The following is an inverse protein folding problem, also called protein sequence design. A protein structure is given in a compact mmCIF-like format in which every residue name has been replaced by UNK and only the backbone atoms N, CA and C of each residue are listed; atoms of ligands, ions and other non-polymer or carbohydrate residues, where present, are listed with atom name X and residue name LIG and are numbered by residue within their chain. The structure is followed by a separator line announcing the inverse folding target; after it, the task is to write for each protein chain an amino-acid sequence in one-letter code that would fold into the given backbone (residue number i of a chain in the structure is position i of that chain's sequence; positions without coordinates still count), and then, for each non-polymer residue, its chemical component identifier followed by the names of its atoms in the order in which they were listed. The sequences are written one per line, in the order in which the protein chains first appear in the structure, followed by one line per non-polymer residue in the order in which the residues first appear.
data_IF_477104649759
#
_entry.id   IF_477104649759
#
_cell.length_a   1.000
_cell.length_b   1.000
_cell.length_c   1.000
_cell.angle_alpha   90.00
_cell.angle_beta   90.00
_cell.angle_gamma   90.00
#
_symmetry.space_group_name_H-M   'P 1'
#
loop_
_entity.id
_entity.type
_entity.pdbx_description
1 polymer ?
#
# COMPACT_ATOMS: atom_id res chain seq x y z
N UNK A 1 -37.50 -21.14 -11.07
CA UNK A 1 -36.59 -22.31 -12.08
C UNK A 1 -35.74 -23.01 -11.42
N UNK A 2 -36.02 -24.36 -10.99
CA UNK A 2 -35.39 -25.44 -10.82
C UNK A 2 -33.73 -25.18 -11.89
N UNK A 3 -32.78 -25.20 -11.03
CA UNK A 3 -31.70 -25.51 -11.91
C UNK A 3 -30.97 -27.17 -11.90
N UNK A 4 -30.81 -27.33 -13.03
CA UNK A 4 -30.40 -28.80 -13.09
C UNK A 4 -29.28 -28.74 -12.30
N UNK A 5 -28.70 -30.43 -11.78
CA UNK A 5 -27.53 -30.81 -11.15
C UNK A 5 -26.56 -30.10 -11.41
N UNK A 6 -25.36 -29.62 -11.06
CA UNK A 6 -23.92 -29.48 -11.54
C UNK A 6 -24.16 -28.22 -12.58
N UNK A 7 -25.38 -27.25 -12.56
CA UNK A 7 -25.62 -25.65 -12.92
C UNK A 7 -25.85 -24.89 -11.48
N UNK A 8 -25.51 -23.80 -11.79
CA UNK A 8 -25.68 -22.62 -10.41
C UNK A 8 -26.27 -21.46 -11.15
N UNK A 9 -27.44 -21.21 -11.43
CA UNK A 9 -28.08 -19.95 -11.50
C UNK A 9 -27.27 -18.68 -10.39
N UNK A 10 -26.45 -17.57 -11.07
CA UNK A 10 -26.26 -16.33 -10.37
C UNK A 10 -26.66 -15.32 -10.71
N UNK A 11 -27.43 -14.39 -10.30
CA UNK A 11 -28.01 -13.14 -10.86
C UNK A 11 -27.90 -11.94 -9.43
N UNK A 12 -27.49 -10.66 -10.04
CA UNK A 12 -27.40 -9.67 -9.49
C UNK A 12 -28.01 -8.15 -10.19
N UNK A 13 -29.09 -7.98 -9.84
CA UNK A 13 -29.81 -6.77 -10.54
C UNK A 13 -30.00 -7.33 -11.50
N UNK A 14 -29.63 -6.70 -13.31
CA UNK A 14 -29.56 -7.06 -14.50
C UNK A 14 -28.86 -8.10 -15.01
N UNK A 15 -27.26 -8.09 -14.51
CA UNK A 15 -26.93 -9.22 -14.82
C UNK A 15 -27.02 -10.91 -13.99
N UNK A 16 -27.17 -11.77 -15.37
CA UNK A 16 -26.82 -12.92 -14.91
C UNK A 16 -26.07 -14.07 -15.61
N UNK A 17 -25.55 -14.78 -14.37
CA UNK A 17 -24.40 -15.85 -15.05
C UNK A 17 -25.16 -17.12 -15.05
N UNK A 18 -24.58 -18.21 -15.84
CA UNK A 18 -25.14 -19.48 -15.62
C UNK A 18 -23.76 -20.09 -15.59
N UNK A 19 -23.43 -20.58 -14.08
CA UNK A 19 -22.20 -21.64 -14.18
C UNK A 19 -22.41 -23.14 -14.22
N UNK A 20 -21.81 -24.12 -15.32
CA UNK A 20 -21.61 -25.18 -15.39
C UNK A 20 -20.71 -25.66 -15.09
N UNK A 21 -20.21 -26.91 -15.02
CA UNK A 21 -19.19 -27.30 -14.75
C UNK A 21 -19.42 -29.38 -14.92
N UNK A 22 -18.40 -29.44 -16.32
CA UNK A 22 -18.36 -30.94 -17.27
C UNK A 22 -16.88 -30.96 -17.12
N UNK A 23 -16.53 -32.37 -17.73
CA UNK A 23 -15.51 -33.42 -18.06
C UNK A 23 -15.62 -32.61 -19.57
N UNK A 24 -16.44 -32.43 -20.42
CA UNK A 24 -15.86 -32.50 -21.70
C UNK A 24 -16.45 -30.68 -22.20
N UNK A 25 -16.36 -30.15 -23.16
CA UNK A 25 -17.15 -29.15 -23.57
C UNK A 25 -18.09 -29.83 -24.22
N UNK A 26 -18.79 -30.74 -24.98
CA UNK A 26 -19.55 -31.09 -25.61
C UNK A 26 -20.85 -31.55 -24.12
N UNK A 27 -20.62 -31.96 -23.33
CA UNK A 27 -20.98 -32.56 -21.84
C UNK A 27 -21.27 -30.85 -21.31
N UNK A 28 -20.63 -29.62 -20.96
CA UNK A 28 -21.08 -28.39 -21.18
C UNK A 28 -21.82 -27.55 -22.06
N UNK A 29 -22.00 -28.10 -23.17
CA UNK A 29 -23.11 -27.50 -24.18
C UNK A 29 -24.46 -28.61 -24.14
N UNK A 30 -24.91 -29.55 -23.69
CA UNK A 30 -25.55 -30.31 -23.48
C UNK A 30 -26.39 -29.69 -22.37
N UNK A 31 -25.53 -29.34 -21.01
CA UNK A 31 -26.06 -29.12 -20.15
C UNK A 31 -26.88 -27.93 -19.91
N UNK A 32 -26.33 -26.62 -20.42
CA UNK A 32 -26.10 -25.46 -20.29
C UNK A 32 -27.08 -24.46 -21.83
N UNK A 33 -27.01 -25.06 -22.61
CA UNK A 33 -27.85 -24.66 -23.40
C UNK A 33 -29.23 -24.57 -23.51
N UNK A 34 -30.03 -25.93 -23.11
CA UNK A 34 -31.35 -25.91 -22.24
C UNK A 34 -31.60 -25.21 -21.18
N UNK A 35 -30.33 -25.15 -20.51
CA UNK A 35 -30.84 -24.10 -19.17
C UNK A 35 -30.95 -22.10 -19.76
N UNK A 36 -30.01 -22.15 -20.92
CA UNK A 36 -30.40 -20.76 -21.29
C UNK A 36 -31.31 -20.64 -22.12
N UNK A 37 -31.84 -21.52 -22.85
CA UNK A 37 -33.20 -21.38 -23.72
C UNK A 37 -34.09 -21.51 -22.20
N UNK A 38 -33.93 -22.24 -21.52
CA UNK A 38 -35.23 -21.89 -20.72
C UNK A 38 -35.47 -20.48 -19.95
N UNK A 39 -34.16 -19.84 -19.68
CA UNK A 39 -33.78 -18.34 -18.94
C UNK A 39 -34.54 -17.65 -20.15
N UNK A 40 -34.26 -17.62 -21.35
CA UNK A 40 -34.70 -16.49 -22.40
C UNK A 40 -36.29 -16.72 -22.80
N UNK A 41 -36.93 -17.84 -22.75
CA UNK A 41 -38.41 -17.94 -22.43
C UNK A 41 -39.11 -17.44 -21.22
N UNK A 42 -38.30 -17.71 -20.51
CA UNK A 42 -39.07 -16.98 -18.52
C UNK A 42 -39.32 -16.03 -18.84
N UNK A 43 -37.49 -15.48 -19.47
CA UNK A 43 -37.71 -13.65 -19.15
C UNK A 43 -38.58 -12.99 -20.09
N UNK A 44 -39.03 -13.63 -21.65
CA UNK A 44 -39.69 -13.06 -22.12
C UNK A 44 -41.27 -13.13 -21.29
N UNK A 45 -41.88 -14.38 -21.29
CA UNK A 45 -42.69 -14.43 -20.41
C UNK A 45 -43.02 -13.35 -19.33
N UNK A 46 -41.76 -12.65 -18.75
CA UNK A 46 -42.28 -11.74 -17.37
C UNK A 46 -42.09 -10.43 -18.31
N UNK A 47 -42.01 -10.43 -19.59
CA UNK A 47 -41.84 -9.02 -20.34
C UNK A 47 -40.80 -8.47 -20.46
N UNK A 48 -39.30 -9.13 -20.23
CA UNK A 48 -37.88 -9.16 -20.19
C UNK A 48 -37.16 -9.46 -21.31
N UNK A 49 -36.28 -8.60 -21.74
CA UNK A 49 -35.88 -9.29 -23.34
C UNK A 49 -34.05 -9.91 -22.83
N UNK A 50 -33.42 -10.88 -23.39
CA UNK A 50 -32.21 -10.69 -22.94
C UNK A 50 -31.72 -10.21 -24.46
N UNK A 51 -30.39 -9.54 -23.73
CA UNK A 51 -29.59 -8.74 -25.06
C UNK A 51 -28.35 -9.62 -25.41
N UNK A 52 -29.01 -10.93 -26.31
CA UNK A 52 -28.26 -12.11 -26.67
C UNK A 52 -26.93 -11.55 -27.32
N UNK A 53 -27.17 -10.43 -28.14
CA UNK A 53 -25.55 -9.70 -28.77
C UNK A 53 -24.32 -9.76 -27.49
N UNK A 54 -24.80 -9.37 -26.54
CA UNK A 54 -24.31 -8.94 -25.55
C UNK A 54 -23.51 -10.26 -24.79
N UNK A 55 -23.76 -11.15 -24.69
CA UNK A 55 -23.94 -12.68 -23.81
C UNK A 55 -22.50 -13.15 -24.60
N UNK A 56 -21.74 -12.98 -22.95
CA UNK A 56 -20.20 -13.56 -23.68
C UNK A 56 -20.33 -14.94 -22.58
N UNK A 57 -19.17 -15.89 -22.44
CA UNK A 57 -18.79 -16.84 -22.08
C UNK A 57 -16.98 -16.89 -22.17
N UNK A 58 -17.01 -17.35 -20.86
CA UNK A 58 -15.48 -18.20 -20.39
C UNK A 58 -15.39 -19.28 -20.32
N UNK A 59 -14.25 -19.87 -20.42
CA UNK A 59 -14.73 -21.55 -20.52
C UNK A 59 -13.05 -21.70 -19.39
N UNK A 60 -13.12 -21.55 -18.32
CA UNK A 60 -12.42 -21.63 -16.82
C UNK A 60 -11.60 -23.13 -16.61
N UNK A 61 -10.72 -23.33 -17.13
CA UNK A 61 -9.81 -24.75 -17.34
C UNK A 61 -8.40 -24.81 -17.53
N UNK A 62 -8.20 -25.72 -16.63
CA UNK A 62 -6.42 -25.88 -16.56
C UNK A 62 -5.92 -26.69 -17.51
N UNK A 63 -6.50 -26.97 -18.36
CA UNK A 63 -6.54 -28.09 -19.59
C UNK A 63 -6.01 -27.55 -20.63
N UNK A 64 -4.80 -27.42 -21.06
CA UNK A 64 -3.88 -26.83 -22.03
C UNK A 64 -4.91 -26.87 -23.65
N UNK A 65 -5.76 -28.27 -23.79
CA UNK A 65 -6.33 -28.20 -24.92
C UNK A 65 -7.88 -29.56 -24.26
N UNK A 66 -8.51 -28.26 -25.15
CA UNK A 66 -10.64 -29.30 -25.18
C UNK A 66 -10.83 -28.66 -25.99
N UNK A 67 -11.96 -29.59 -26.37
CA UNK A 67 -13.02 -29.25 -27.23
C UNK A 67 -13.89 -28.12 -26.95
N UNK A 68 -13.89 -26.79 -27.17
CA UNK A 68 -14.57 -25.97 -26.78
C UNK A 68 -16.38 -26.06 -26.84
N UNK A 69 -17.47 -25.62 -25.90
CA UNK A 69 -18.74 -26.06 -25.75
C UNK A 69 -19.43 -24.66 -27.22
N UNK A 70 -20.19 -25.12 -28.13
CA UNK A 70 -21.14 -24.22 -28.67
C UNK A 70 -22.52 -23.80 -28.31
N UNK A 71 -21.90 -22.39 -26.71
CA UNK A 71 -23.29 -21.80 -26.57
C UNK A 71 -24.01 -21.70 -27.43
N UNK A 72 -25.29 -21.32 -27.22
CA UNK A 72 -26.61 -20.83 -27.62
C UNK A 72 -27.05 -19.93 -27.15
N UNK A 73 -28.27 -19.06 -27.05
CA UNK A 73 -29.11 -18.18 -26.54
C UNK A 73 -29.82 -17.71 -27.63
N UNK A 74 -31.70 -17.85 -27.60
CA UNK A 74 -32.54 -17.50 -28.42
C UNK A 74 -31.74 -17.23 -29.71
N UNK A 75 -30.91 -18.28 -30.12
CA UNK A 75 -30.76 -18.68 -31.94
C UNK A 75 -29.49 -17.89 -32.10
N UNK A 76 -28.70 -17.21 -31.25
CA UNK A 76 -27.21 -16.45 -31.19
C UNK A 76 -26.40 -17.22 -30.62
N UNK A 77 -25.24 -17.07 -31.62
CA UNK A 77 -23.66 -17.85 -31.12
C UNK A 77 -23.43 -17.14 -29.89
N UNK A 78 -23.07 -17.67 -27.99
CA UNK A 78 -22.27 -16.84 -27.43
C UNK A 78 -20.87 -16.87 -27.77
N UNK A 79 -20.10 -16.23 -28.26
CA UNK A 79 -18.69 -16.44 -28.17
C UNK A 79 -18.06 -16.20 -27.31
N UNK A 80 -16.90 -17.53 -27.64
CA UNK A 80 -16.25 -17.89 -26.06
C UNK A 80 -14.83 -16.86 -26.13
N UNK A 81 -14.99 -15.91 -25.04
CA UNK A 81 -13.73 -14.95 -24.69
C UNK A 81 -12.92 -15.77 -24.04
N UNK A 82 -11.57 -14.68 -23.74
CA UNK A 82 -10.36 -15.35 -22.82
C UNK A 82 -10.43 -14.77 -21.12
N UNK A 83 -11.21 -13.76 -21.26
CA UNK A 83 -11.94 -12.96 -20.43
C UNK A 83 -13.51 -12.52 -20.44
N UNK A 84 -14.32 -12.38 -19.07
CA UNK A 84 -15.28 -11.82 -18.82
C UNK A 84 -15.02 -10.88 -18.32
N UNK A 85 -16.19 -9.53 -18.22
CA UNK A 85 -16.64 -8.84 -16.68
C UNK A 85 -17.65 -9.40 -16.56
N UNK A 86 -17.61 -10.01 -15.16
CA UNK A 86 -18.91 -9.92 -14.11
C UNK A 86 -19.20 -9.40 -12.64
N UNK A 87 -19.92 -8.10 -12.43
CA UNK A 87 -19.96 -7.73 -11.73
C UNK A 87 -18.31 -6.58 -10.89
N UNK A 88 -18.22 -5.98 -11.87
CA UNK A 88 -16.91 -5.36 -12.36
C UNK A 88 -14.93 -6.05 -12.52
N UNK A 89 -15.54 -7.05 -11.94
CA UNK A 89 -14.39 -8.49 -11.41
C UNK A 89 -14.14 -8.53 -13.09
N UNK A 90 -12.81 -9.04 -13.73
CA UNK A 90 -12.32 -9.54 -14.93
C UNK A 90 -12.10 -11.29 -14.49
N UNK A 91 -12.58 -11.91 -15.15
CA UNK A 91 -12.18 -13.41 -14.67
C UNK A 91 -11.75 -13.76 -16.51
N UNK A 92 -10.79 -14.23 -16.14
CA UNK A 92 -9.76 -14.72 -16.84
C UNK A 92 -10.01 -16.71 -17.07
N UNK A 93 -9.35 -16.75 -18.23
CA UNK A 93 -9.90 -18.58 -18.49
C UNK A 93 -8.77 -19.27 -17.14
N UNK A 94 -8.34 -18.80 -16.68
CA UNK A 94 -7.20 -19.59 -15.75
C UNK A 94 -7.06 -18.94 -14.32
N UNK A 95 -7.86 -17.87 -14.20
CA UNK A 95 -8.18 -17.09 -12.62
C UNK A 95 -6.86 -16.80 -12.43
N UNK A 96 -6.23 -16.35 -13.46
CA UNK A 96 -4.94 -15.33 -12.78
C UNK A 96 -5.20 -14.14 -12.61
N UNK A 97 -6.33 -13.54 -12.62
CA UNK A 97 -6.79 -11.74 -12.57
C UNK A 97 -5.33 -10.68 -12.88
N UNK A 98 -4.91 -11.32 -13.81
CA UNK A 98 -3.95 -10.31 -14.56
C UNK A 98 -4.11 -9.02 -14.96
N UNK A 99 -5.34 -9.61 -16.17
CA UNK A 99 -6.11 -8.70 -16.47
C UNK A 99 -7.03 -7.50 -15.61
N UNK A 100 -7.86 -8.19 -14.86
CA UNK A 100 -8.20 -7.24 -13.42
C UNK A 100 -7.24 -6.59 -12.91
N UNK A 101 -6.31 -6.75 -12.33
CA UNK A 101 -5.05 -6.56 -11.67
C UNK A 101 -4.56 -5.39 -12.24
N UNK A 102 -4.34 -5.57 -13.64
CA UNK A 102 -3.45 -4.56 -14.42
C UNK A 102 -5.20 -3.27 -14.65
N UNK A 103 -5.99 -3.52 -15.07
CA UNK A 103 -7.43 -2.70 -15.13
C UNK A 103 -7.55 -1.72 -14.05
N UNK A 104 -8.00 -2.09 -12.78
CA UNK A 104 -7.38 -1.63 -11.33
C UNK A 104 -6.52 -0.57 -11.24
N UNK A 105 -5.22 -1.17 -11.39
CA UNK A 105 -4.13 -0.52 -11.41
C UNK A 105 -3.94 0.83 -12.44
N UNK A 106 -4.20 0.81 -13.73
CA UNK A 106 -4.67 1.85 -14.23
C UNK A 106 -5.62 2.92 -13.45
N UNK A 107 -6.66 2.21 -13.15
CA UNK A 107 -7.79 3.50 -12.54
C UNK A 107 -6.90 4.18 -11.13
N UNK A 108 -5.98 3.51 -10.62
CA UNK A 108 -5.68 3.91 -9.52
C UNK A 108 -4.43 4.62 -9.67
N UNK A 109 -3.93 5.03 -10.68
CA UNK A 109 -2.73 5.47 -11.21
C UNK A 109 -3.12 6.62 -11.51
N UNK A 110 -4.31 6.73 -12.78
CA UNK A 110 -5.14 8.08 -12.87
C UNK A 110 -5.39 8.80 -11.68
N UNK A 111 -6.02 8.21 -10.66
CA UNK A 111 -6.74 8.84 -9.55
C UNK A 111 -5.50 9.33 -8.62
N UNK A 112 -4.12 8.52 -8.62
CA UNK A 112 -2.92 9.24 -7.73
C UNK A 112 -2.79 10.50 -8.31
N UNK A 113 -2.26 10.14 -9.65
CA UNK A 113 -1.65 11.78 -10.90
C UNK A 113 -2.83 12.55 -10.09
N UNK A 114 -3.60 12.45 -10.16
CA UNK A 114 -4.84 13.69 -9.89
C UNK A 114 -5.08 14.26 -8.62
N UNK A 115 -4.27 13.23 -7.61
CA UNK A 115 -4.82 13.95 -6.17
C UNK A 115 -3.64 14.11 -5.65
N UNK A 116 -2.69 13.63 -6.84
CA UNK A 116 -0.93 14.60 -6.90
C UNK A 116 -1.05 15.94 -6.71
N UNK A 117 -1.94 16.69 -7.66
CA UNK A 117 -2.00 18.08 -7.57
C UNK A 117 -2.49 18.84 -6.15
N UNK A 118 -3.26 18.00 -5.87
CA UNK A 118 -3.72 19.01 -4.44
C UNK A 118 -2.53 18.33 -2.86
N UNK A 119 -1.55 17.77 -3.71
CA UNK A 119 -0.68 17.20 -2.28
C UNK A 119 0.31 17.34 -2.79
N UNK A 120 1.16 19.12 -2.82
CA UNK A 120 2.28 19.58 -3.05
C UNK A 120 3.45 19.05 -1.83
N UNK A 121 4.53 18.52 -2.43
CA UNK A 121 6.20 18.16 -1.27
C UNK A 121 5.90 19.31 -0.31
N UNK A 122 5.96 21.14 -0.47
CA UNK A 122 6.43 21.70 0.09
C UNK A 122 5.04 22.69 0.48
N UNK A 123 4.65 22.75 1.61
CA UNK A 123 3.49 23.52 1.99
C UNK A 123 2.27 22.57 2.00
N UNK A 124 1.17 23.29 2.06
CA UNK A 124 -0.10 23.00 2.11
C UNK A 124 -0.92 22.17 2.84
N UNK A 125 -1.61 20.34 2.65
CA UNK A 125 -2.25 19.92 3.59
C UNK A 125 -1.70 19.26 4.71
N UNK A 126 -2.11 18.91 5.94
CA UNK A 126 -1.24 18.29 6.99
C UNK A 126 -1.06 16.67 6.71
N UNK A 127 -1.00 15.96 7.02
CA UNK A 127 -0.47 14.22 6.96
C UNK A 127 -1.37 13.71 6.80
N UNK A 128 -2.47 13.36 7.67
CA UNK A 128 -3.68 13.08 7.67
C UNK A 128 -4.32 12.69 6.78
N UNK A 129 -4.96 14.20 6.09
CA UNK A 129 -5.47 14.88 5.17
C UNK A 129 -5.29 14.17 3.96
N UNK A 130 -3.54 14.18 3.33
CA UNK A 130 -3.23 13.34 2.45
C UNK A 130 -3.46 11.86 2.77
N UNK A 131 -3.29 11.31 3.60
CA UNK A 131 -3.64 10.11 4.05
C UNK A 131 -5.06 9.00 3.21
N UNK A 132 -6.09 10.66 3.67
CA UNK A 132 -7.61 10.48 3.77
C UNK A 132 -7.67 10.41 1.62
N UNK A 133 -6.84 11.09 1.70
CA UNK A 133 -6.79 11.30 0.27
C UNK A 133 -5.89 9.89 -0.51
N UNK A 134 -4.73 9.48 -0.32
CA UNK A 134 -4.45 8.23 0.01
C UNK A 134 -5.52 6.74 -0.33
N UNK A 135 -6.10 7.36 0.92
CA UNK A 135 -7.00 5.96 0.93
C UNK A 135 -8.15 5.51 0.08
N UNK A 136 -8.40 6.81 -0.95
CA UNK A 136 -9.06 6.68 -2.16
C UNK A 136 -8.19 5.63 -3.27
N UNK A 137 -7.09 5.55 -3.77
CA UNK A 137 -6.53 5.41 -4.16
C UNK A 137 -6.64 3.36 -3.98
N UNK A 138 -6.40 3.59 -2.88
CA UNK A 138 -6.05 2.12 -2.26
C UNK A 138 -7.67 1.31 -2.30
N UNK A 139 -8.84 2.21 -2.08
CA UNK A 139 -9.92 1.64 -2.12
C UNK A 139 -10.29 1.50 -3.66
N UNK A 140 -9.86 1.86 -4.79
CA UNK A 140 -9.70 1.27 -5.57
C UNK A 140 -8.90 0.37 -6.25
N UNK A 141 -8.11 0.23 -5.48
CA UNK A 141 -7.11 -0.92 -5.86
C UNK A 141 -7.65 -2.32 -5.31
N UNK A 142 -8.40 -2.12 -4.28
CA UNK A 142 -9.06 -3.55 -3.52
C UNK A 142 -10.26 -3.70 -3.65
N UNK A 143 -10.74 -3.07 -4.53
CA UNK A 143 -12.01 -3.74 -5.25
C UNK A 143 -12.01 -4.85 -5.39
N UNK A 144 -12.97 -5.63 -5.01
CA UNK A 144 -13.24 -6.99 -5.16
C UNK A 144 -12.28 -8.20 -4.65
N UNK A 145 -11.31 -7.55 -3.63
CA UNK A 145 -9.61 -7.86 -3.64
C UNK A 145 -9.67 -9.47 -3.19
N UNK A 146 -10.98 -9.88 -2.28
CA UNK A 146 -10.86 -11.12 -1.51
C UNK A 146 -11.09 -12.13 -3.04
N UNK A 147 -11.87 -12.14 -3.72
CA UNK A 147 -11.84 -12.94 -4.93
C UNK A 147 -10.65 -13.25 -6.05
N UNK A 148 -9.69 -12.23 -5.84
CA UNK A 148 -8.96 -12.77 -6.93
C UNK A 148 -7.33 -12.02 -6.31
N UNK A 149 -7.57 -11.32 -4.97
CA UNK A 149 -5.81 -11.06 -4.48
C UNK A 149 -4.97 -12.43 -4.25
N UNK A 150 -5.61 -13.56 -4.23
CA UNK A 150 -4.39 -14.84 -3.51
C UNK A 150 -3.43 -15.13 -5.23
N UNK A 151 -4.19 -15.29 -6.01
CA UNK A 151 -3.84 -15.89 -7.58
C UNK A 151 -2.72 -14.85 -7.91
N UNK A 152 -3.65 -12.72 -7.29
CA UNK A 152 -2.28 -12.10 -7.91
C UNK A 152 -0.97 -12.30 -6.95
N UNK A 153 -0.76 -12.19 -5.84
CA UNK A 153 -0.01 -12.58 -4.84
C UNK A 153 1.16 -13.21 -4.86
N UNK A 154 0.17 -14.29 -5.85
CA UNK A 154 1.86 -15.66 -6.37
C UNK A 154 2.64 -15.57 -6.98
N UNK A 155 2.39 -14.43 -7.99
CA UNK A 155 3.05 -14.04 -8.86
C UNK A 155 3.54 -12.21 -9.03
N UNK A 156 4.70 -12.36 -8.87
CA UNK A 156 5.31 -10.99 -8.20
C UNK A 156 5.35 -10.15 -9.35
N UNK A 157 5.32 -10.25 -10.52
CA UNK A 157 5.20 -9.25 -11.74
C UNK A 157 3.43 -8.26 -11.65
N UNK A 158 2.79 -9.67 -11.26
CA UNK A 158 1.16 -8.92 -10.80
C UNK A 158 1.00 -8.49 -9.28
N UNK A 159 1.75 -8.59 -8.67
CA UNK A 159 1.70 -8.06 -7.45
C UNK A 159 2.50 -6.48 -7.89
N UNK A 160 3.75 -6.34 -7.99
CA UNK A 160 4.14 -5.31 -8.58
C UNK A 160 3.33 -4.55 -9.13
N UNK A 161 2.51 -4.32 -10.06
CA UNK A 161 1.80 -3.49 -10.97
C UNK A 161 0.62 -2.67 -9.86
N UNK A 162 0.18 -3.36 -8.78
CA UNK A 162 -0.54 -2.79 -7.63
C UNK A 162 0.05 -1.98 -6.83
N UNK A 163 1.26 -2.33 -6.75
CA UNK A 163 2.40 -1.27 -5.42
C UNK A 163 2.73 0.39 -5.98
N UNK A 164 2.49 -0.08 -7.76
CA UNK A 164 3.19 1.50 -8.62
C UNK A 164 2.23 2.28 -8.23
N UNK A 165 0.72 2.29 -8.09
CA UNK A 165 -0.73 3.46 -8.17
C UNK A 165 -0.20 3.65 -6.47
N UNK A 166 -0.67 2.62 -5.32
CA UNK A 166 -0.03 3.29 -4.19
C UNK A 166 1.58 3.45 -3.71
N UNK A 167 2.23 3.68 -4.26
CA UNK A 167 3.65 3.93 -4.54
C UNK A 167 2.88 5.91 -4.61
N UNK A 168 3.08 5.86 -5.76
CA UNK A 168 2.39 7.45 -6.27
C UNK A 168 1.62 8.21 -5.37
N UNK A 169 0.45 7.69 -4.51
CA UNK A 169 -0.17 8.45 -3.15
C UNK A 169 1.18 8.58 -2.70
N UNK A 170 1.14 7.46 -1.77
CA UNK A 170 2.28 7.64 -0.46
C UNK A 170 3.24 8.63 -0.76
N UNK A 171 4.34 8.17 -1.78
CA UNK A 171 5.30 9.76 -1.52
C UNK A 171 4.29 10.79 -1.55
N UNK A 172 3.44 10.99 -2.08
CA UNK A 172 2.95 12.61 -1.61
C UNK A 172 2.03 12.39 -0.04
N UNK A 173 2.14 11.52 0.47
CA UNK A 173 1.43 11.50 1.95
C UNK A 173 2.75 11.84 2.56
N UNK A 174 4.00 11.38 2.40
CA UNK A 174 5.03 11.80 2.79
C UNK A 174 6.13 12.75 2.64
N UNK A 175 5.49 13.09 1.24
CA UNK A 175 6.09 15.04 0.76
C UNK A 175 7.28 14.06 0.44
N UNK A 176 8.03 12.77 0.05
CA UNK A 176 9.50 13.13 -0.33
C UNK A 176 9.63 12.79 -1.61
N UNK A 177 10.55 12.94 -1.98
CA UNK A 177 11.71 12.73 -3.12
C UNK A 177 10.57 11.48 -4.05
N UNK A 178 11.20 11.48 -5.16
CA UNK A 178 10.17 10.55 -6.28
C UNK A 178 11.55 8.99 -6.13
N UNK A 179 12.40 9.53 -5.52
CA UNK A 179 13.37 8.15 -5.65
C UNK A 179 12.93 7.37 -4.53
N UNK A 180 12.81 7.91 -3.44
CA UNK A 180 12.36 6.85 -2.31
C UNK A 180 11.84 5.94 -2.46
N UNK A 181 12.19 4.93 -1.43
CA UNK A 181 11.75 3.00 -2.24
C UNK A 181 10.11 2.97 -2.32
N UNK A 182 9.92 2.58 -2.44
CA UNK A 182 8.31 1.54 -2.11
C UNK A 182 8.55 1.46 -0.85
N UNK A 183 9.24 0.67 -0.27
CA UNK A 183 9.54 -0.09 1.14
C UNK A 183 9.25 1.25 2.18
N UNK A 184 10.46 2.25 2.06
CA UNK A 184 10.32 3.25 2.91
C UNK A 184 8.86 3.78 3.01
N UNK A 185 8.84 4.09 1.14
CA UNK A 185 7.65 5.38 1.89
C UNK A 185 6.20 4.71 2.39
N UNK A 186 5.97 2.94 2.09
CA UNK A 186 4.72 2.29 2.64
C UNK A 186 4.89 2.35 4.25
N UNK A 187 6.21 2.56 4.92
CA UNK A 187 6.40 2.46 6.23
C UNK A 187 5.97 3.72 6.98
N UNK A 188 7.19 5.02 6.12
CA UNK A 188 6.18 6.09 6.55
C UNK A 188 4.81 6.91 6.64
N UNK A 189 4.39 6.32 5.45
CA UNK A 189 2.98 6.70 5.33
C UNK A 189 2.14 6.07 6.37
N UNK A 190 2.54 5.20 6.71
CA UNK A 190 1.69 4.19 7.87
C UNK A 190 0.75 3.18 7.06
N UNK A 191 0.85 2.92 5.80
CA UNK A 191 -0.12 2.50 5.19
C UNK A 191 0.61 1.35 4.26
N UNK A 192 -0.01 -0.21 4.75
CA UNK A 192 0.59 -1.39 4.58
C UNK A 192 0.72 -1.75 2.98
N UNK A 193 1.58 -2.42 2.69
CA UNK A 193 1.42 -3.11 0.70
C UNK A 193 0.27 -3.14 0.29
N UNK A 194 -0.15 -3.01 -0.39
CA UNK A 194 -2.06 -3.28 -0.88
C UNK A 194 -2.32 -4.72 -0.84
N UNK A 195 -1.05 -4.91 -1.52
CA UNK A 195 -1.25 -6.76 -1.79
C UNK A 195 -1.24 -7.44 -0.24
N UNK A 196 -0.92 -6.78 0.75
CA UNK A 196 -1.33 -7.81 2.00
C UNK A 196 -2.46 -6.95 2.49
N UNK A 197 -3.03 -5.67 2.60
CA UNK A 197 -4.63 -5.50 2.65
C UNK A 197 -5.21 -6.21 1.74
N UNK A 198 -5.24 -6.65 0.65
CA UNK A 198 -6.09 -7.38 0.25
C UNK A 198 -6.34 -8.93 0.57
N UNK A 199 -5.07 -9.66 1.12
CA UNK A 199 -4.86 -10.70 2.21
C UNK A 199 -5.57 -10.69 2.84
N UNK A 200 -5.46 -9.58 3.92
CA UNK A 200 -6.39 -8.80 4.98
C UNK A 200 -7.73 -9.02 4.72
N UNK A 201 -8.00 -8.31 3.77
CA UNK A 201 -9.85 -8.20 3.36
C UNK A 201 -10.44 -9.98 2.96
N UNK A 202 -9.59 -10.64 2.56
CA UNK A 202 -9.74 -11.98 1.88
C UNK A 202 -9.95 -12.69 3.50
N UNK A 203 -8.60 -12.42 4.16
CA UNK A 203 -9.13 -13.58 5.43
C UNK A 203 -10.30 -12.96 6.63
N UNK A 204 -10.36 -11.94 6.69
CA UNK A 204 -11.73 -11.15 7.09
C UNK A 204 -12.56 -12.08 6.57
N UNK A 205 -13.12 -11.94 5.15
CA UNK A 205 -14.09 -12.64 4.48
C UNK A 205 -14.23 -13.61 4.68
N UNK A 206 -12.95 -14.20 5.03
CA UNK A 206 -13.60 -16.27 4.78
C UNK A 206 -13.56 -16.48 6.19
N UNK A 207 -13.16 -15.54 7.27
CA UNK A 207 -13.47 -16.07 8.72
C UNK A 207 -15.10 -15.40 9.05
N UNK A 208 -15.44 -14.91 8.56
CA UNK A 208 -17.04 -13.85 8.91
C UNK A 208 -17.58 -15.11 8.29
N UNK A 209 -17.15 -16.17 7.07
CA UNK A 209 -18.56 -16.58 6.48
C UNK A 209 -17.74 -18.41 6.66
N UNK A 210 -16.98 -19.11 7.82
CA UNK A 210 -16.53 -20.29 8.04
C UNK A 210 -17.77 -20.61 8.94
N UNK A 211 -18.00 -21.96 8.53
CA UNK A 211 -19.25 -22.78 9.18
C UNK A 211 -18.80 -23.04 10.34
N UNK A 212 -19.52 -22.88 11.39
CA UNK A 212 -19.49 -22.78 12.87
C UNK A 212 -19.52 -24.44 13.29
N UNK A 213 -18.88 -24.92 14.04
CA UNK A 213 -19.21 -26.68 14.48
C UNK A 213 -19.75 -26.36 15.96
N UNK A 214 -20.81 -27.23 15.96
CA UNK A 214 -21.88 -27.05 17.43
C UNK A 214 -21.03 -26.57 18.35
N UNK A 215 -21.68 -25.68 19.21
CA UNK A 215 -20.90 -25.25 20.09
C UNK A 215 -20.34 -23.81 20.33
N UNK A 216 -19.38 -23.67 19.09
CA UNK A 216 -18.42 -22.46 18.79
C UNK A 216 -18.98 -21.24 19.10
N UNK A 217 -18.19 -20.55 19.23
CA UNK A 217 -19.24 -18.64 19.57
C UNK A 217 -18.32 -18.38 18.66
N UNK A 218 -19.24 -17.25 17.82
CA UNK A 218 -18.62 -16.87 16.21
C UNK A 218 -17.79 -15.82 16.87
N UNK A 219 -16.44 -15.64 16.59
CA UNK A 219 -15.76 -14.25 16.82
C UNK A 219 -16.16 -12.62 16.45
N UNK A 220 -16.38 -11.88 17.19
CA UNK A 220 -16.87 -10.88 17.22
C UNK A 220 -16.14 -10.29 15.79
N UNK A 221 -16.94 -9.36 14.73
CA UNK A 221 -16.18 -8.65 13.42
C UNK A 221 -14.87 -7.84 14.19
N UNK A 222 -14.75 -7.44 15.09
CA UNK A 222 -13.47 -6.46 15.50
C UNK A 222 -12.33 -7.39 15.62
N UNK A 223 -12.89 -8.78 16.47
CA UNK A 223 -12.02 -9.65 17.04
C UNK A 223 -11.26 -10.18 15.68
N UNK A 224 -12.05 -10.74 15.00
CA UNK A 224 -11.26 -11.16 13.48
C UNK A 224 -10.73 -10.00 12.68
N UNK A 225 -10.65 -8.61 12.37
CA UNK A 225 -10.37 -7.46 11.97
C UNK A 225 -9.07 -7.26 12.51
N UNK A 226 -8.82 -6.72 14.04
CA UNK A 226 -7.38 -6.93 14.71
C UNK A 226 -6.54 -8.11 14.31
N UNK A 227 -7.20 -9.42 14.46
CA UNK A 227 -6.08 -10.58 14.27
C UNK A 227 -5.60 -10.37 12.76
N UNK A 228 -6.01 -9.98 11.66
CA UNK A 228 -5.94 -9.84 10.36
C UNK A 228 -4.87 -8.71 10.32
N UNK A 229 -5.44 -7.55 10.84
CA UNK A 229 -4.27 -6.93 10.80
C UNK A 229 -2.93 -6.70 11.76
N UNK A 230 -2.49 -8.12 12.47
CA UNK A 230 -1.69 -8.23 13.10
C UNK A 230 -1.03 -9.53 12.44
N UNK A 231 -1.73 -10.33 11.61
CA UNK A 231 -1.26 -10.63 10.62
C UNK A 231 -0.25 -10.04 9.50
N UNK A 232 -1.30 -9.64 9.38
CA UNK A 232 -0.58 -8.48 7.94
C UNK A 232 0.46 -7.55 8.46
N UNK A 233 0.55 -7.13 9.81
CA UNK A 233 1.79 -6.47 10.47
C UNK A 233 3.29 -7.08 10.63
N UNK A 234 2.52 -8.59 10.81
CA UNK A 234 3.57 -10.01 11.13
C UNK A 234 4.67 -9.69 9.92
N UNK A 235 3.71 -9.95 8.96
CA UNK A 235 3.88 -10.25 6.91
C UNK A 235 4.78 -8.99 6.20
N UNK A 236 4.26 -7.90 6.74
CA UNK A 236 4.94 -6.66 6.77
C UNK A 236 6.67 -6.49 7.21
N UNK A 237 6.42 -7.11 8.06
CA UNK A 237 7.63 -6.58 9.03
C UNK A 237 8.80 -7.82 8.74
N UNK A 238 8.36 -9.01 8.24
CA UNK A 238 9.34 -9.68 7.35
C UNK A 238 9.84 -9.16 6.34
N UNK A 239 8.83 -8.78 5.08
CA UNK A 239 9.59 -7.58 4.23
C UNK A 239 10.24 -6.43 4.66
N UNK A 240 10.39 -6.09 5.46
CA UNK A 240 10.72 -4.95 5.67
C UNK A 240 12.42 -4.78 6.28
N UNK A 241 11.96 -6.26 7.03
CA UNK A 241 13.35 -6.79 7.15
C UNK A 241 14.14 -7.71 6.04
N UNK A 242 14.09 -8.24 5.39
CA UNK A 242 14.15 -9.03 4.17
C UNK A 242 14.76 -7.64 2.43
N UNK A 243 14.14 -6.65 2.95
CA UNK A 243 14.71 -5.79 1.75
C UNK A 243 15.53 -5.53 1.51
N UNK A 244 16.43 -5.55 0.41
CA UNK A 244 17.74 -4.36 0.48
C UNK A 244 17.44 -3.45 0.49
N UNK A 245 16.41 -2.39 0.26
CA UNK A 245 16.21 -1.21 -0.07
C UNK A 245 16.24 -0.36 1.39
N UNK A 246 15.90 0.69 1.30
CA UNK A 246 15.81 1.80 2.60
C UNK A 246 16.80 1.21 3.53
N UNK A 247 17.94 0.93 3.37
CA UNK A 247 18.74 0.62 4.70
C UNK A 247 18.75 1.61 5.59
N UNK A 248 18.62 2.62 5.53
CA UNK A 248 18.78 4.23 6.61
C UNK A 248 17.02 3.59 7.15
N UNK A 249 16.36 4.19 6.59
CA UNK A 249 15.02 3.94 6.91
C UNK A 249 14.57 2.91 8.29
N UNK A 250 15.29 1.80 7.62
CA UNK A 250 15.05 0.93 8.49
C UNK A 250 16.01 0.66 9.86
N UNK A 251 17.13 1.45 9.72
CA UNK A 251 17.83 1.36 10.78
C UNK A 251 17.68 2.65 11.86
N UNK A 252 16.49 3.23 11.74
CA UNK A 252 15.92 4.26 12.48
C UNK A 252 14.72 4.01 12.61
N UNK A 253 13.85 3.24 12.17
CA UNK A 253 12.51 1.91 11.87
C UNK A 253 12.43 0.85 12.04
N UNK A 254 13.16 0.26 12.88
CA UNK A 254 13.30 -1.36 12.99
C UNK A 254 11.98 -2.12 13.34
N UNK A 255 11.17 -2.14 13.62
CA UNK A 255 9.93 -2.52 14.42
C UNK A 255 8.67 -1.83 13.94
N UNK A 256 7.71 -2.55 12.62
CA UNK A 256 6.75 -1.40 12.42
C UNK A 256 5.49 -1.68 13.37
N UNK A 257 5.46 -2.51 14.12
CA UNK A 257 4.39 -2.43 15.27
C UNK A 257 4.35 -1.58 16.25
N UNK A 258 6.03 -1.50 16.67
CA UNK A 258 6.18 -0.19 17.32
C UNK A 258 5.91 0.95 16.34
N UNK A 259 6.67 1.30 15.18
CA UNK A 259 5.98 2.50 14.41
C UNK A 259 4.27 2.68 14.24
N UNK A 260 3.21 2.09 14.55
CA UNK A 260 2.24 1.96 13.94
C UNK A 260 1.92 2.26 15.10
N UNK A 261 2.35 1.53 16.04
CA UNK A 261 1.61 1.35 17.72
C UNK A 261 2.43 2.87 18.29
N UNK A 262 3.37 3.86 18.10
CA UNK A 262 3.91 4.65 18.74
C UNK A 262 2.48 5.56 19.63
N UNK A 263 3.53 5.93 20.80
CA UNK A 263 2.71 6.44 22.03
C UNK A 263 2.87 8.07 21.79
N UNK A 264 4.11 8.76 21.01
CA UNK A 264 4.44 10.15 21.00
C UNK A 264 3.17 10.65 19.69
N UNK A 265 2.83 11.57 20.49
CA UNK A 265 1.82 12.34 19.17
C UNK A 265 2.08 12.04 17.88
N UNK A 266 1.03 11.95 16.64
CA UNK A 266 1.71 12.22 15.20
C UNK A 266 1.46 13.56 15.39
N UNK A 267 3.25 14.34 15.13
CA UNK A 267 3.72 15.02 14.84
C UNK A 267 4.03 15.04 12.81
N UNK A 268 3.44 15.46 12.10
CA UNK A 268 3.70 15.53 10.94
C UNK A 268 4.59 15.69 10.30
N UNK A 269 5.00 14.36 9.38
CA UNK A 269 6.45 14.25 8.41
C UNK A 269 5.92 15.60 7.30
N UNK A 270 7.02 16.44 7.75
CA UNK A 270 7.49 17.26 6.57
C UNK A 270 8.14 17.04 5.39
N UNK A 271 8.60 18.28 4.71
CA UNK A 271 9.75 17.44 3.52
C UNK A 271 10.60 17.46 4.31
N UNK A 272 11.65 18.00 5.34
CA UNK A 272 12.63 18.06 5.73
C UNK A 272 13.02 16.57 6.80
N UNK A 273 11.70 16.54 7.80
CA UNK A 273 11.52 15.02 8.46
C UNK A 273 11.19 14.01 7.44
N UNK A 274 10.91 14.15 6.34
CA UNK A 274 11.22 12.84 5.28
C UNK A 274 12.29 12.46 4.76
N UNK A 275 12.82 13.66 4.29
CA UNK A 275 14.26 13.52 4.20
C UNK A 275 15.55 13.00 5.49
N UNK A 276 15.18 13.42 6.55
CA UNK A 276 15.82 13.20 7.61
C UNK A 276 15.75 11.27 7.66
N UNK A 277 14.59 11.26 7.96
CA UNK A 277 14.29 9.61 7.93
C UNK A 277 14.78 8.49 6.78
N UNK A 278 14.81 9.42 5.28
CA UNK A 278 14.76 8.40 3.87
C UNK A 278 16.45 8.73 3.22
N UNK A 279 16.66 9.51 3.73
CA UNK A 279 18.56 10.13 3.88
C UNK A 279 18.46 10.38 2.21
N UNK A 280 17.22 10.80 1.98
CA UNK A 280 16.97 11.26 0.33
C UNK A 280 16.46 12.72 0.68
N UNK A 281 17.80 13.97 0.62
CA UNK A 281 17.71 15.33 1.01
C UNK A 281 19.17 16.04 0.25
N UNK A 282 19.39 17.18 1.22
CA UNK A 282 20.47 18.23 0.81
C UNK A 282 21.46 17.41 1.76
N UNK A 283 22.23 16.00 1.06
CA UNK A 283 23.32 15.20 1.65
C UNK A 283 24.09 15.31 0.48
N UNK A 284 25.28 15.67 0.64
CA UNK A 284 26.29 15.13 -0.93
C UNK A 284 26.49 14.07 -1.05
N UNK A 285 26.56 12.92 0.42
CA UNK A 285 26.78 11.52 -0.19
C UNK A 285 25.58 10.69 -1.32
N UNK A 286 23.85 11.98 -0.85
CA UNK A 286 22.95 11.11 -1.85
C UNK A 286 22.90 12.43 -3.28
N UNK A 287 23.14 13.68 -2.83
CA UNK A 287 23.47 14.34 -4.86
C UNK A 287 24.63 14.04 -5.31
N UNK A 288 25.90 13.32 -4.63
CA UNK A 288 26.45 12.76 -5.56
C UNK A 288 25.91 11.66 -6.27
N UNK A 289 25.59 10.62 -5.61
CA UNK A 289 24.65 9.53 -5.95
C UNK A 289 23.98 10.04 -7.45
N UNK A 290 23.10 10.90 -7.00
CA UNK A 290 22.20 10.95 -8.08
C UNK A 290 22.92 12.00 -9.05
N UNK A 291 24.12 12.07 -9.30
CA UNK A 291 24.79 12.93 -10.36
C UNK A 291 25.14 14.65 -9.94
N UNK A 292 24.32 14.69 -8.83
CA UNK A 292 24.47 16.38 -8.68
C UNK A 292 25.94 17.16 -7.72
N UNK A 293 26.20 16.69 -6.83
CA UNK A 293 27.44 16.91 -6.74
C UNK A 293 28.61 16.72 -7.04
N UNK A 294 30.17 16.62 -6.99
CA UNK A 294 31.29 16.47 -7.22
C UNK A 294 31.95 15.53 -6.24
N UNK A 295 31.60 15.09 -5.05
CA UNK A 295 32.14 14.33 -4.14
C UNK A 295 30.95 13.72 -3.26
N UNK A 296 31.19 13.02 -2.27
CA UNK A 296 30.35 12.90 -0.78
C UNK A 296 30.76 14.14 0.04
N UNK A 297 32.39 14.48 0.03
CA UNK A 297 32.24 15.06 1.28
C UNK A 297 31.10 16.59 1.74
N UNK A 298 31.05 16.50 3.47
CA UNK A 298 30.43 17.34 3.89
C UNK A 298 31.49 18.87 3.58
N UNK A 299 30.20 19.69 2.84
CA UNK A 299 30.82 21.02 2.99
C UNK A 299 31.16 22.07 4.20
N UNK A 300 29.92 21.61 4.96
CA UNK A 300 30.08 22.03 6.17
C UNK A 300 31.70 21.78 7.29
N UNK A 301 31.77 20.95 7.50
CA UNK A 301 32.96 20.29 8.08
C UNK A 301 33.95 20.00 7.27
N UNK A 302 33.67 19.80 6.07
CA UNK A 302 35.27 18.98 5.16
C UNK A 302 34.96 17.80 5.44
N UNK A 303 34.25 17.00 6.44
CA UNK A 303 34.00 15.49 6.44
C UNK A 303 34.41 14.58 5.47
N UNK A 304 34.50 13.25 5.06
CA UNK A 304 34.64 12.21 4.47
C UNK A 304 33.05 12.00 3.64
N UNK A 305 32.04 12.00 4.00
CA UNK A 305 30.55 11.45 3.42
C UNK A 305 29.60 12.21 4.29
N UNK A 306 28.37 13.08 3.59
CA UNK A 306 27.95 13.52 4.18
C UNK A 306 26.56 12.77 3.86
N UNK A 307 26.40 12.05 4.63
CA UNK A 307 25.12 11.46 5.00
C UNK A 307 24.26 12.28 5.93
N UNK A 308 22.98 11.47 6.33
CA UNK A 308 21.93 11.83 7.46
C UNK A 308 22.73 11.86 8.28
N UNK A 309 22.82 10.29 8.89
CA UNK A 309 23.77 10.14 9.90
C UNK A 309 24.51 11.08 10.10
N UNK A 310 25.84 11.69 9.27
CA UNK A 310 27.12 12.64 9.42
C UNK A 310 25.99 14.28 9.81
N UNK A 311 24.99 14.64 8.88
CA UNK A 311 24.73 15.92 9.57
C UNK A 311 24.09 15.92 10.48
N UNK A 312 23.12 14.95 10.57
CA UNK A 312 22.21 14.95 12.17
C UNK A 312 23.00 14.77 13.24
N UNK A 313 23.93 14.18 13.23
CA UNK A 313 24.65 13.28 14.51
C UNK A 313 26.07 13.82 14.65
N UNK A 314 26.77 13.83 13.42
CA UNK A 314 28.41 13.68 13.53
C UNK A 314 29.23 14.57 13.18
N UNK A 315 28.46 16.01 12.71
CA UNK A 315 28.83 17.03 11.98
C UNK A 315 28.63 18.08 12.97
N UNK A 316 30.33 18.45 13.53
CA UNK A 316 30.19 20.21 14.22
C UNK A 316 29.76 21.41 13.87
N UNK A 317 29.70 21.21 12.79
CA UNK A 317 28.85 22.37 12.39
C UNK A 317 27.45 22.94 12.71
N UNK A 318 26.62 21.32 12.99
CA UNK A 318 25.31 21.27 13.74
C UNK A 318 25.38 21.66 15.35
N UNK A 319 26.28 21.21 15.70
CA UNK A 319 26.73 20.94 16.94
C UNK A 319 25.22 22.17 18.36
N UNK A 320 25.42 23.36 18.20
CA UNK A 320 24.67 24.29 18.47
C UNK A 320 23.05 23.88 18.10
N UNK A 321 22.62 23.40 16.87
CA UNK A 321 21.34 23.14 17.01
C UNK A 321 21.09 22.03 17.67
N UNK A 322 21.90 20.89 18.01
CA UNK A 322 21.59 19.71 18.84
C UNK A 322 21.62 20.05 20.23
N UNK A 323 22.24 20.82 21.13
CA UNK A 323 22.92 20.86 22.37
C UNK A 323 21.08 20.89 23.33
N UNK A 324 20.09 21.66 22.58
CA UNK A 324 18.97 21.45 23.62
C UNK A 324 18.46 19.52 23.56
N UNK A 325 18.43 19.07 22.46
CA UNK A 325 18.06 17.74 22.30
C UNK A 325 19.19 16.76 23.21
N UNK A 326 20.27 17.27 23.59
CA UNK A 326 21.86 16.36 24.21
C UNK A 326 21.63 16.84 25.45
N UNK A 327 21.09 17.73 25.91
CA UNK A 327 21.14 18.32 27.59
C UNK A 327 19.42 17.74 27.61
N UNK A 328 18.79 17.33 27.35
CA UNK A 328 17.86 16.50 27.44
C UNK A 328 18.09 14.79 27.57
N UNK A 329 18.38 14.13 26.62
CA UNK A 329 18.86 12.87 26.89
C UNK A 329 20.32 12.80 27.65
N UNK A 330 21.04 13.29 28.08
CA UNK A 330 21.99 13.35 28.60
C UNK A 330 23.34 12.68 27.97
N UNK A 331 23.24 13.12 26.56
CA UNK A 331 24.19 12.03 26.07
C UNK A 331 24.22 13.18 24.49
N UNK A 332 25.51 12.89 23.24
CA UNK A 332 25.23 13.47 22.27
C UNK A 332 24.56 12.17 21.79
N UNK A 333 23.27 12.91 21.12
CA UNK A 333 22.42 12.20 20.17
C UNK A 333 23.01 11.08 19.17
N UNK A 334 22.49 10.21 19.11
CA UNK A 334 23.10 9.03 17.70
C UNK A 334 21.88 8.52 17.09
N UNK A 335 22.16 7.80 16.06
CA UNK A 335 21.18 6.65 15.27
C UNK A 335 20.46 6.06 16.41
N UNK A 336 21.22 5.57 17.15
CA UNK A 336 20.22 4.39 17.70
C UNK A 336 19.47 5.14 18.94
N UNK A 337 18.95 6.01 19.30
CA UNK A 337 18.31 7.07 20.26
C UNK A 337 17.21 7.20 18.71
N UNK A 338 17.52 7.00 17.62
CA UNK A 338 15.65 7.63 17.18
C UNK A 338 14.96 7.16 17.33
N UNK A 339 14.50 5.45 17.17
CA UNK A 339 13.53 4.62 17.28
C UNK A 339 12.59 4.97 19.06
N UNK A 340 13.47 5.41 20.09
CA UNK A 340 12.76 5.88 21.13
C UNK A 340 11.90 6.80 21.15
N UNK A 341 12.89 7.89 20.34
CA UNK A 341 12.67 9.47 20.19
C UNK A 341 11.35 9.48 19.36
N UNK A 342 11.03 8.81 18.12
CA UNK A 342 10.05 8.86 17.28
C UNK A 342 8.92 8.30 17.39
N UNK A 343 9.18 6.70 18.87
CA UNK A 343 8.15 5.83 18.78
C UNK A 343 7.46 6.35 19.91
N UNK A 344 8.49 6.87 21.08
CA UNK A 344 8.48 6.75 22.41
C UNK A 344 8.25 5.52 23.34
N UNK A 345 8.11 5.36 24.22
CA UNK A 345 8.22 3.96 25.02
C UNK A 345 7.10 3.46 25.08
N UNK A 346 7.45 1.98 25.01
CA UNK A 346 6.57 0.79 24.59
C UNK A 346 5.69 0.74 25.82
N UNK A 347 4.22 0.82 25.04
CA UNK A 347 2.81 0.66 26.00
C UNK A 347 2.94 -0.14 27.05
N UNK A 348 3.76 -1.45 26.99
CA UNK A 348 3.68 -2.42 28.15
C UNK A 348 4.81 -1.76 28.90
N UNK A 349 5.22 -0.85 28.34
CA UNK A 349 6.39 -0.35 30.20
C UNK A 349 6.14 0.57 30.71
N UNK A 350 4.62 1.43 30.10
CA UNK A 350 3.60 2.67 30.60
C UNK A 350 3.93 1.79 32.16
N UNK A 351 3.40 2.70 33.29
CA UNK A 351 3.17 2.65 34.47
C UNK A 351 1.18 2.53 34.24
N UNK A 352 1.02 1.36 35.32
CA UNK A 352 -0.77 1.67 35.45
C UNK A 352 -1.17 2.94 36.17
N UNK A 353 -0.21 3.95 36.86
CA UNK A 353 -0.98 4.65 37.71
C UNK A 353 -1.12 6.43 36.59
N UNK A 354 -1.95 6.92 36.53
CA UNK A 354 -2.50 7.83 35.42
C UNK A 354 -1.26 8.80 35.41
N UNK A 355 -0.73 9.20 36.62
CA UNK A 355 0.41 10.29 36.78
C UNK A 355 1.30 10.10 36.31
N UNK A 356 2.12 8.80 36.59
CA UNK A 356 3.54 8.54 36.24
C UNK A 356 3.27 8.36 34.83
N UNK A 357 2.20 7.76 34.06
CA UNK A 357 1.92 7.52 32.61
C UNK A 357 2.24 8.81 31.78
N UNK A 358 0.98 9.65 32.43
CA UNK A 358 1.54 11.36 32.13
C UNK A 358 2.46 11.90 31.64
N UNK A 359 3.18 11.19 33.15
CA UNK A 359 4.87 12.13 33.29
C UNK A 359 5.87 11.59 31.84
N UNK A 360 5.96 10.28 31.90
CA UNK A 360 6.41 9.67 30.99
C UNK A 360 6.15 10.40 28.59
N UNK A 361 5.15 10.05 29.19
CA UNK A 361 3.97 10.29 28.06
C UNK A 361 4.67 11.83 27.75
N UNK A 362 4.58 12.84 28.13
CA UNK A 362 5.17 14.40 28.23
C UNK A 362 6.00 14.39 27.81
N UNK A 363 7.24 13.81 28.60
CA UNK A 363 8.67 13.25 28.71
C UNK A 363 9.62 13.08 27.01
N UNK A 364 8.63 11.90 26.63
CA UNK A 364 9.01 11.38 25.04
C UNK A 364 8.57 12.28 24.08
N UNK A 365 7.07 13.24 24.46
CA UNK A 365 6.51 14.20 23.55
C UNK A 365 7.95 15.00 23.52
N UNK A 366 7.95 15.58 24.83
CA UNK A 366 9.25 16.62 24.34
C UNK A 366 10.62 16.38 23.87
N UNK A 367 11.11 15.26 24.39
CA UNK A 367 11.92 14.73 23.44
C UNK A 367 11.77 15.03 21.98
N UNK A 368 10.84 14.13 21.60
CA UNK A 368 10.48 14.46 20.37
C UNK A 368 10.28 15.92 19.94
N UNK A 369 9.70 16.10 20.18
CA UNK A 369 10.10 18.04 19.83
C UNK A 369 11.45 18.59 19.44
N UNK A 370 12.35 18.19 20.65
CA UNK A 370 13.10 18.35 20.41
C UNK A 370 14.27 18.20 19.25
N UNK A 371 13.82 17.10 19.14
CA UNK A 371 14.44 16.25 17.76
C UNK A 371 13.83 16.74 17.00
N UNK A 372 12.75 16.93 16.43
CA UNK A 372 11.71 17.20 15.58
C UNK A 372 12.19 19.22 15.16
N UNK A 373 12.85 19.61 16.10
CA UNK A 373 13.09 21.37 15.71
C UNK A 373 14.22 21.29 15.22
N UNK A 374 15.16 19.93 15.75
CA UNK A 374 16.75 19.91 15.59
C UNK A 374 16.70 20.07 13.92
N UNK A 375 15.54 18.60 13.52
CA UNK A 375 15.97 18.18 11.86
C UNK A 375 15.41 19.24 11.03
N UNK A 376 14.34 20.03 11.46
CA UNK A 376 13.89 21.25 10.87
C UNK A 376 15.13 21.96 10.51
N UNK A 377 15.29 22.70 11.79
CA UNK A 377 16.37 23.66 11.82
C UNK A 377 17.63 23.36 10.83
N UNK A 378 18.61 22.50 10.87
CA UNK A 378 19.35 21.99 10.80
C UNK A 378 19.04 21.81 8.64
N UNK A 379 17.64 21.00 8.73
CA UNK A 379 18.03 20.58 7.56
C UNK A 379 17.55 22.20 6.64
N UNK A 380 16.54 23.07 6.76
CA UNK A 380 16.75 24.32 6.55
C UNK A 380 17.23 24.96 5.89
N UNK A 381 18.52 25.16 6.94
CA UNK A 381 19.63 25.92 7.06
C UNK A 381 20.34 25.45 5.58
N UNK A 382 20.41 24.06 5.73
CA UNK A 382 21.53 23.53 4.93
C UNK A 382 20.95 23.54 3.79
N UNK A 383 19.70 23.57 3.23
CA UNK A 383 19.02 23.48 2.13
C UNK A 383 19.26 24.81 1.37
N UNK A 384 19.26 26.05 2.16
CA UNK A 384 19.60 27.56 1.81
C UNK A 384 20.90 27.68 1.38
N UNK A 385 21.95 27.46 2.41
CA UNK A 385 23.39 27.21 2.18
C UNK A 385 23.61 26.44 0.75
N UNK A 386 23.12 25.57 0.40
CA UNK A 386 23.57 24.22 -0.59
C UNK A 386 22.60 25.28 -1.50
N UNK A 387 21.36 25.97 -1.77
CA UNK A 387 21.28 26.56 -2.96
C UNK A 387 21.58 28.00 -3.20
N UNK A 388 22.17 28.99 -2.35
CA UNK A 388 23.22 29.74 -2.42
C UNK A 388 24.62 28.96 -2.94
N UNK A 389 25.25 27.82 -2.67
CA UNK A 389 26.11 27.67 -3.03
C UNK A 389 25.98 26.83 -4.58
N UNK A 390 24.94 25.98 -4.83
CA UNK A 390 24.61 26.05 -6.71
C UNK A 390 24.95 27.15 -7.31
N UNK A 391 23.70 28.27 -6.77
CA UNK A 391 23.72 29.04 -7.59
C UNK A 391 25.06 29.76 -7.82
N UNK A 392 26.17 29.89 -7.07
CA UNK A 392 27.24 30.31 -7.00
C UNK A 392 28.30 29.63 -8.19
N UNK A 393 27.88 28.51 -7.91
CA UNK A 393 28.54 27.28 -9.34
C UNK A 393 27.93 27.79 -10.32
N UNK A 394 26.95 28.02 -10.62
CA UNK A 394 26.20 28.30 -12.31
C UNK A 394 26.74 29.43 -12.37
N UNK A 395 26.96 30.52 -12.24
CA UNK A 395 27.44 31.40 -11.92
C UNK A 395 29.33 31.63 -12.89
N UNK A 396 29.36 31.16 -12.06
CA UNK A 396 31.11 30.59 -12.16
C UNK A 396 31.22 29.69 -13.90
N UNK A 397 30.28 29.15 -13.81
CA UNK A 397 30.41 28.16 -15.18
C UNK A 397 29.66 29.22 -16.69
N UNK A 398 29.20 30.11 -16.72
CA UNK A 398 28.83 31.06 -17.62
C UNK A 398 30.11 32.66 -17.91
#
# INVERSE_FOLDING_TARGET
METPPGLQLVGFADDLAVVGTAVTGEQLEDAINPTLATIDVWMRSRGLELAHQKSEAVVLSRRRAFVPPRLTVGGHPIPLRNEIRYLGVILDKRLTFAAHASTVAAKAARTAVALSRLMPNMGGSAQWKRRLLASVVESQLLYAAPVWIPSVTEVARTRAVLIRPQRTAVLRVIRSYHTVSDEAALVLACMPPVDLLGLERQYIGSHLRAVMEPGEQRPSKAAVKREAREITIVAWQARWHATPKAAWTRRVIPDLARWLGRTVPWVPLTYHMTQALTGHGCFEWYLHRMGKAASTRCWQCLGESDTVEHTLFDCPYWDGLCEALRARIGHRPSTEDVPDIICGPAFELLPADAQGKDAILREAEERFRLFYGMVENILSIKEDEERVRQAANRRNLQ
#
